data_IF_962010096169
#
_entry.id   IF_962010096169
#
_cell.length_a   1.000
_cell.length_b   1.000
_cell.length_c   1.000
_cell.angle_alpha   90.00
_cell.angle_beta   90.00
_cell.angle_gamma   90.00
#
_symmetry.space_group_name_H-M   'P 1'
#
loop_
_entity.id
_entity.type
_entity.pdbx_description
1 polymer ?
#
# COMPACT_ATOMS: atom_id res chain seq x y z
N UNK A 1 18.12 19.85 10.77
CA UNK A 1 17.58 19.66 9.64
C UNK A 1 18.27 18.57 8.87
N UNK A 2 17.09 17.37 8.97
CA UNK A 2 17.47 16.06 8.51
C UNK A 2 16.92 16.16 7.26
N UNK A 3 17.16 15.91 5.97
CA UNK A 3 17.29 15.81 4.82
C UNK A 3 17.00 14.62 4.76
N UNK A 4 15.23 13.90 5.00
CA UNK A 4 14.68 12.58 4.61
C UNK A 4 14.86 12.33 3.04
N UNK A 5 15.61 11.07 3.35
CA UNK A 5 15.84 11.19 1.54
C UNK A 5 14.62 10.11 1.14
N UNK A 6 13.66 11.23 0.66
CA UNK A 6 12.57 11.15 -0.56
C UNK A 6 13.08 10.08 -1.36
N UNK A 7 12.85 8.78 -1.46
CA UNK A 7 12.78 7.91 -2.72
C UNK A 7 11.45 8.62 -3.52
N UNK A 8 11.69 8.35 -4.68
CA UNK A 8 10.38 9.05 -5.58
C UNK A 8 9.60 7.05 -5.67
N UNK A 9 8.27 7.41 -5.65
CA UNK A 9 7.57 6.12 -5.68
C UNK A 9 7.73 5.37 -6.52
N UNK A 10 8.13 4.13 -6.53
CA UNK A 10 7.96 2.81 -7.39
C UNK A 10 6.68 2.31 -7.50
N UNK A 11 6.19 2.06 -8.95
CA UNK A 11 5.17 1.57 -9.55
C UNK A 11 5.29 0.01 -10.58
N UNK A 12 4.50 -0.65 -9.98
CA UNK A 12 4.29 -2.08 -10.79
C UNK A 12 3.33 -1.53 -11.22
N UNK A 13 2.58 -1.57 -12.65
CA UNK A 13 1.93 -1.49 -13.91
C UNK A 13 1.39 -2.62 -14.64
N UNK A 14 0.21 -3.48 -14.50
CA UNK A 14 0.33 -4.73 -15.24
C UNK A 14 -1.02 -4.26 -15.89
N UNK A 15 -1.11 -4.43 -17.48
CA UNK A 15 -1.59 -4.60 -18.60
C UNK A 15 -2.22 -5.97 -18.92
N UNK A 16 -3.40 -5.85 -18.76
CA UNK A 16 -4.57 -6.72 -19.73
C UNK A 16 -4.97 -6.40 -21.06
N UNK A 17 -5.83 -7.33 -21.65
CA UNK A 17 -6.06 -6.72 -22.96
C UNK A 17 -7.28 -5.43 -22.64
N UNK A 18 -7.83 -5.54 -21.31
CA UNK A 18 -9.19 -4.48 -21.46
C UNK A 18 -8.74 -4.14 -19.93
N UNK A 19 -7.90 -4.19 -19.41
CA UNK A 19 -8.16 -3.94 -17.66
C UNK A 19 -6.99 -3.68 -17.62
N UNK A 20 -6.56 -2.43 -16.70
CA UNK A 20 -5.11 -2.19 -15.68
C UNK A 20 -5.29 -2.55 -14.03
N UNK A 21 -3.90 -3.45 -13.67
CA UNK A 21 -3.53 -3.36 -12.23
C UNK A 21 -2.38 -2.28 -11.90
N UNK A 22 -2.66 -1.43 -11.17
CA UNK A 22 -1.26 -0.50 -10.74
C UNK A 22 -0.76 -0.33 -9.51
N UNK A 23 0.44 -0.80 -8.92
CA UNK A 23 0.49 -1.23 -7.32
C UNK A 23 1.47 -0.48 -7.51
N UNK A 24 1.71 0.52 -5.90
CA UNK A 24 3.06 1.28 -5.68
C UNK A 24 3.57 0.37 -5.02
N UNK A 25 4.84 0.84 -4.55
CA UNK A 25 5.83 -0.45 -4.43
C UNK A 25 6.74 0.34 -3.34
N UNK A 26 6.20 0.75 -2.05
CA UNK A 26 7.23 1.48 -1.01
C UNK A 26 8.36 0.21 -0.47
N UNK A 27 9.45 0.64 -0.27
CA UNK A 27 10.58 -0.14 0.48
C UNK A 27 9.75 -0.88 2.24
N UNK A 28 10.06 -1.95 1.77
CA UNK A 28 10.06 -2.62 3.12
C UNK A 28 8.56 -2.64 3.69
N UNK A 29 7.50 -2.47 2.61
CA UNK A 29 6.05 -2.45 3.09
C UNK A 29 5.29 -3.55 1.85
N UNK A 30 4.34 -4.16 2.39
CA UNK A 30 2.98 -4.65 1.20
C UNK A 30 2.79 -3.59 -0.01
N UNK A 31 3.05 -4.02 -1.14
CA UNK A 31 2.28 -2.29 -2.33
C UNK A 31 1.09 -2.49 -1.65
N UNK A 32 1.02 -1.28 -2.60
CA UNK A 32 -0.63 -0.14 -2.65
C UNK A 32 -0.97 -0.22 -3.24
N UNK A 33 -2.59 -0.56 -3.07
CA UNK A 33 -3.61 -0.52 -4.46
C UNK A 33 -3.61 1.09 -4.76
N UNK A 34 -3.53 1.77 -6.10
CA UNK A 34 -3.68 2.51 -6.92
C UNK A 34 -4.40 2.36 -8.38
N UNK A 35 -4.60 1.77 -8.36
CA UNK A 35 -5.73 1.35 -9.59
C UNK A 35 -6.16 -0.32 -10.19
N UNK A 36 -7.33 0.00 -10.16
CA UNK A 36 -7.57 -1.62 -10.66
C UNK A 36 -8.92 -1.20 -11.82
N UNK A 37 -9.13 -1.31 -12.63
CA UNK A 37 -9.97 -1.13 -13.86
C UNK A 37 -10.00 -0.79 -15.37
N UNK A 38 -10.07 -0.07 -16.32
CA UNK A 38 -10.18 -0.32 -17.52
C UNK A 38 -8.81 -0.17 -17.95
N UNK A 39 -8.51 -0.81 -19.55
CA UNK A 39 -7.26 -0.56 -19.48
C UNK A 39 -6.94 0.98 -19.71
N UNK A 40 -5.78 0.92 -19.23
CA UNK A 40 -4.85 2.85 -19.33
C UNK A 40 -3.87 2.48 -20.30
N UNK A 41 -3.42 3.83 -20.61
CA UNK A 41 -2.86 3.82 -22.00
C UNK A 41 -1.30 3.64 -21.50
N UNK A 42 -0.15 3.74 -22.02
CA UNK A 42 1.25 2.83 -21.62
C UNK A 42 1.72 3.83 -20.98
N UNK A 43 2.50 3.49 -20.00
CA UNK A 43 3.06 4.50 -19.04
C UNK A 43 2.62 5.30 -18.07
N UNK A 44 1.42 4.82 -18.22
CA UNK A 44 -0.12 5.65 -17.23
C UNK A 44 -0.15 5.38 -15.64
N UNK A 45 0.97 6.01 -15.06
CA UNK A 45 1.15 5.97 -13.37
C UNK A 45 0.95 7.37 -13.03
N UNK A 46 0.60 7.42 -11.32
CA UNK A 46 0.22 8.43 -10.78
C UNK A 46 1.49 8.94 -10.21
N UNK A 47 1.25 10.39 -10.12
CA UNK A 47 2.76 11.19 -10.60
C UNK A 47 2.80 11.28 -8.66
N UNK A 48 2.67 11.20 -8.04
CA UNK A 48 3.14 11.11 -6.62
C UNK A 48 2.63 9.80 -5.91
N UNK A 49 3.41 9.54 -4.70
CA UNK A 49 3.18 7.96 -3.69
C UNK A 49 1.79 8.43 -3.31
N UNK A 50 1.35 7.47 -2.86
CA UNK A 50 -0.33 7.53 -2.34
C UNK A 50 -0.03 8.23 -0.72
N UNK A 51 0.95 8.28 0.38
CA UNK A 51 1.51 8.76 1.54
C UNK A 51 0.97 10.61 1.06
N UNK A 52 1.59 10.98 -0.16
CA UNK A 52 1.95 12.34 -0.53
C UNK A 52 0.75 12.67 -0.85
N UNK A 53 -0.06 12.25 -1.59
CA UNK A 53 -1.06 12.61 -2.23
C UNK A 53 -2.60 12.99 -0.94
N UNK A 54 -2.06 12.22 -0.15
CA UNK A 54 -3.23 11.84 0.52
C UNK A 54 -3.35 13.15 2.30
N UNK A 55 -3.79 13.97 2.26
CA UNK A 55 -3.93 15.14 4.07
C UNK A 55 -4.25 14.41 5.11
N UNK A 56 -3.30 14.88 6.03
CA UNK A 56 -2.80 14.71 7.24
C UNK A 56 -4.68 15.01 7.80
N UNK A 57 -5.39 13.70 8.39
CA UNK A 57 -6.40 14.04 9.20
C UNK A 57 -6.44 14.79 10.61
N UNK A 58 -6.92 15.52 11.13
CA UNK A 58 -6.91 16.35 12.45
C UNK A 58 -6.82 15.46 13.52
N UNK A 59 -7.35 14.37 13.58
CA UNK A 59 -6.93 12.76 14.59
C UNK A 59 -6.46 11.61 14.43
N UNK A 60 -5.39 12.05 12.99
CA UNK A 60 -5.04 10.65 12.84
C UNK A 60 -4.07 9.91 13.32
N UNK A 61 -3.43 8.93 13.26
CA UNK A 61 -1.83 8.43 14.10
C UNK A 61 -1.14 8.92 13.31
N UNK A 62 0.04 9.37 13.64
CA UNK A 62 1.26 10.02 13.24
C UNK A 62 1.80 9.18 12.13
N UNK A 63 1.06 7.65 11.66
CA UNK A 63 1.30 6.81 10.69
C UNK A 63 0.46 6.41 10.02
N UNK A 64 0.52 6.67 8.67
CA UNK A 64 -0.60 6.76 7.47
C UNK A 64 -0.95 5.51 7.02
N UNK A 65 -2.07 4.92 7.41
CA UNK A 65 -2.10 3.41 7.14
C UNK A 65 -3.01 3.45 5.62
N UNK A 66 -2.45 2.58 4.35
CA UNK A 66 -2.87 2.82 3.72
C UNK A 66 -3.60 1.28 3.03
N UNK A 67 -4.38 1.65 1.93
CA UNK A 67 -5.22 0.32 1.24
C UNK A 67 -4.15 -0.66 0.81
N UNK A 68 -3.34 -1.50 1.75
CA UNK A 68 -2.08 -2.68 1.14
C UNK A 68 -3.27 -3.55 0.45
N UNK A 69 -2.42 -4.34 -0.37
CA UNK A 69 -2.75 -5.80 -1.01
C UNK A 69 -2.51 -6.85 -0.04
N UNK A 70 -2.19 -6.47 0.94
CA UNK A 70 -1.84 -7.67 2.27
C UNK A 70 -2.39 -7.09 3.52
N UNK A 71 -3.65 -6.78 3.68
CA UNK A 71 -4.53 -5.88 4.66
C UNK A 71 -3.95 -6.67 5.81
N UNK A 72 -3.78 -5.60 7.23
CA UNK A 72 -3.99 -6.35 8.36
C UNK A 72 -5.10 -6.47 9.41
N UNK A 73 -4.82 -7.58 10.38
CA UNK A 73 -6.07 -7.36 11.49
C UNK A 73 -6.16 -5.96 12.56
N UNK A 74 -6.94 -5.22 12.45
CA UNK A 74 -7.06 -4.33 13.58
C UNK A 74 -5.96 -3.22 13.45
N UNK A 75 -5.76 -2.77 11.92
CA UNK A 75 -5.54 -1.23 11.93
C UNK A 75 -6.37 -0.30 10.83
N UNK A 76 -7.71 -0.66 10.77
CA UNK A 76 -8.86 0.39 10.73
C UNK A 76 -9.19 -0.58 9.30
N UNK A 77 -8.85 -1.74 8.67
CA UNK A 77 -9.76 -1.97 7.93
C UNK A 77 -11.05 -3.29 8.41
N UNK A 78 -11.60 -3.27 7.94
CA UNK A 78 -13.26 -3.29 8.81
C UNK A 78 -13.77 -5.13 7.94
N UNK A 79 -12.83 -5.52 7.03
CA UNK A 79 -13.43 -6.78 6.20
C UNK A 79 -12.16 -7.79 6.92
N UNK A 80 -12.15 -8.88 6.29
CA UNK A 80 -11.23 -10.17 6.38
C UNK A 80 -9.72 -9.52 5.56
N UNK A 81 -8.97 -9.84 6.80
CA UNK A 81 -7.83 -9.55 6.97
C UNK A 81 -6.91 -10.42 6.07
N UNK A 82 -5.61 -10.23 4.98
CA UNK A 82 -5.37 -11.37 4.37
C UNK A 82 -4.54 -12.90 4.80
N UNK A 83 -4.07 -12.16 6.46
CA UNK A 83 -4.11 -13.61 7.06
C UNK A 83 -4.72 -13.26 8.31
N UNK A 84 -5.33 -14.18 9.15
CA UNK A 84 -5.98 -14.62 10.67
C UNK A 84 -4.87 -15.68 10.88
N UNK A 85 -3.80 -15.17 11.96
CA UNK A 85 -3.58 -15.95 12.25
C UNK A 85 -2.61 -15.50 14.14
N UNK A 86 -2.28 -16.57 14.45
CA UNK A 86 -1.47 -16.21 15.82
C UNK A 86 -0.70 -16.98 16.15
N UNK A 87 0.10 -16.58 16.96
CA UNK A 87 1.34 -17.83 18.10
C UNK A 87 1.18 -17.86 19.10
N UNK A 88 0.26 -18.96 19.40
CA UNK A 88 -0.12 -19.16 20.78
C UNK A 88 -0.97 -18.38 21.39
N UNK A 89 -1.72 -17.44 20.56
CA UNK A 89 -2.73 -16.49 21.24
C UNK A 89 -2.49 -15.60 21.55
N UNK A 90 -0.54 -14.59 20.97
CA UNK A 90 -0.11 -13.80 20.88
C UNK A 90 -0.12 -13.62 19.17
N UNK A 91 0.05 -12.03 19.16
CA UNK A 91 0.69 -11.39 17.48
C UNK A 91 -0.66 -12.02 16.66
N UNK A 92 -1.44 -11.31 17.15
CA UNK A 92 -2.49 -11.15 16.02
C UNK A 92 -2.59 -10.52 14.66
N UNK A 93 -1.99 -9.16 14.84
CA UNK A 93 -1.67 -8.93 13.80
C UNK A 93 -0.18 -8.89 13.06
N UNK A 94 -0.11 -8.59 11.67
CA UNK A 94 1.07 -8.51 10.88
C UNK A 94 1.44 -7.51 10.19
N UNK A 95 3.10 -7.32 10.17
CA UNK A 95 3.41 -6.53 9.67
C UNK A 95 4.29 -7.44 8.31
N UNK A 96 3.82 -6.92 7.00
CA UNK A 96 4.03 -7.88 6.01
C UNK A 96 5.86 -6.53 5.30
N UNK A 97 6.94 -7.74 5.06
CA UNK A 97 8.23 -6.70 4.68
C UNK A 97 8.21 -7.36 3.44
N UNK A 98 9.49 -6.88 2.88
CA UNK A 98 9.89 -7.33 1.30
C UNK A 98 10.79 -8.35 1.75
N UNK A 99 10.57 -9.50 0.97
CA UNK A 99 11.66 -10.54 0.86
C UNK A 99 13.18 -10.00 -0.04
N UNK A 100 14.23 -9.94 0.99
CA UNK A 100 15.85 -10.05 -0.10
C UNK A 100 15.86 -10.89 -1.12
#
# INVERSE_FOLDING_TARGET
MIEENRREPSFVALHGRATSLVLETPPDEAPLWRYWGPRLPEGAVPPSGLREARPTPSFSLDSDQPLSVFPAFGVGWFYQPALLAHRDGADFAHQPTASR
#
